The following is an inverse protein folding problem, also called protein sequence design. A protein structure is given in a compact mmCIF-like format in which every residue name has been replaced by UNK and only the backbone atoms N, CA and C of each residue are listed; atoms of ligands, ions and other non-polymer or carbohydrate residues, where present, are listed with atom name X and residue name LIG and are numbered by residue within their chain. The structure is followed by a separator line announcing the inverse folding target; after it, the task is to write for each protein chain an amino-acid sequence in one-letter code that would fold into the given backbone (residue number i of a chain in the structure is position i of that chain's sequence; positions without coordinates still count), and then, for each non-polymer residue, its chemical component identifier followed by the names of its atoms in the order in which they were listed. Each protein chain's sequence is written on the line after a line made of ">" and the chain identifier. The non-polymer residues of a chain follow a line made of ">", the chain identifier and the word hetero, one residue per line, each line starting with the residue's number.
data_IF_315221242993
#
_entry.id   IF_315221242993
#
_cell.length_a   1.000
_cell.length_b   1.000
_cell.length_c   1.000
_cell.angle_alpha   90.00
_cell.angle_beta   90.00
_cell.angle_gamma   90.00
#
_symmetry.space_group_name_H-M   'P 1'
#
loop_
_entity.id
_entity.type
_entity.pdbx_description
1 polymer ?
#
# COMPACT_ATOMS: atom_id res chain seq x y z
N UNK A 1 -7.68 -7.93 -8.53
CA UNK A 1 -7.23 -6.79 -7.48
C UNK A 1 -7.01 -4.95 -8.62
N UNK A 2 -7.65 -4.21 -8.42
CA UNK A 2 -6.43 -3.08 -9.03
C UNK A 2 -5.46 -2.72 -7.64
N UNK A 3 -4.45 -2.63 -8.71
CA UNK A 3 -2.85 -2.62 -8.26
C UNK A 3 -3.01 -1.59 -6.46
N UNK A 4 -2.96 -1.64 -5.79
CA UNK A 4 -3.32 -1.53 -3.89
C UNK A 4 -3.41 -0.05 -3.58
N UNK A 5 -1.50 0.00 -4.29
CA UNK A 5 -0.90 1.33 -4.55
C UNK A 5 -1.29 2.55 -5.05
N UNK A 6 -2.44 2.34 -6.15
CA UNK A 6 -2.82 3.20 -6.96
C UNK A 6 -4.48 3.80 -5.73
N UNK A 7 -4.50 3.57 -5.14
CA UNK A 7 -6.12 3.86 -4.81
C UNK A 7 -5.81 4.75 -3.86
N UNK A 8 -4.69 5.36 -3.66
CA UNK A 8 -4.31 7.06 -2.59
C UNK A 8 -4.35 8.00 -3.92
N UNK A 9 -4.23 7.87 -4.73
CA UNK A 9 -4.55 8.50 -5.62
C UNK A 9 -6.04 9.22 -5.80
N UNK A 10 -7.43 8.61 -5.62
CA UNK A 10 -8.34 9.37 -5.58
C UNK A 10 -8.51 9.85 -4.00
N UNK A 11 -7.89 10.03 -2.92
CA UNK A 11 -7.38 11.22 -1.45
C UNK A 11 -7.02 12.14 -1.76
N UNK A 12 -6.13 12.73 -3.02
CA UNK A 12 -5.22 13.35 -3.08
C UNK A 12 -6.01 14.84 -3.41
N UNK A 13 -7.56 15.14 -4.24
CA UNK A 13 -7.96 16.15 -3.44
C UNK A 13 -8.49 16.80 -2.30
N UNK A 14 -8.63 16.02 -1.28
CA UNK A 14 -9.09 15.89 0.30
C UNK A 14 -7.69 16.25 0.85
N UNK A 15 -6.32 16.05 0.49
CA UNK A 15 -5.44 16.93 0.97
C UNK A 15 -5.66 17.86 1.56
N UNK A 16 -6.26 19.19 0.47
CA UNK A 16 -6.04 20.27 0.88
C UNK A 16 -7.13 20.98 1.98
N UNK A 17 -8.04 19.54 2.72
CA UNK A 17 -9.32 19.65 3.74
C UNK A 17 -7.99 19.75 4.83
N UNK A 18 -8.19 21.64 5.61
CA UNK A 18 -7.23 21.98 6.86
C UNK A 18 -6.99 20.59 8.05
N UNK A 19 -8.42 20.25 8.01
CA UNK A 19 -8.34 19.22 9.22
C UNK A 19 -7.93 17.85 8.82
N UNK A 20 -7.82 17.36 7.41
CA UNK A 20 -7.48 15.73 6.90
C UNK A 20 -6.24 15.84 6.50
N UNK A 21 -5.43 15.20 7.42
CA UNK A 21 -3.76 15.38 7.34
C UNK A 21 -3.78 13.60 5.99
N UNK A 22 -2.95 13.82 4.83
CA UNK A 22 -3.04 12.72 3.97
C UNK A 22 -2.23 11.35 4.37
N UNK A 23 -1.24 11.40 5.82
CA UNK A 23 -1.27 10.23 6.17
C UNK A 23 -2.30 9.11 6.41
N UNK A 24 -3.83 9.58 7.01
CA UNK A 24 -4.65 8.77 7.72
C UNK A 24 -5.15 8.08 6.39
N UNK A 25 -5.43 9.82 5.45
CA UNK A 25 -6.10 9.40 4.17
C UNK A 25 -5.67 8.16 3.33
N UNK A 26 -4.19 8.29 3.16
CA UNK A 26 -3.49 7.16 2.51
C UNK A 26 -3.69 5.86 3.06
N UNK A 27 -3.20 5.59 4.48
CA UNK A 27 -3.72 4.72 4.85
C UNK A 27 -5.38 4.10 4.82
N UNK A 28 -6.14 4.92 5.39
CA UNK A 28 -7.56 3.93 4.86
C UNK A 28 -7.67 3.83 3.36
N UNK A 29 -7.05 4.62 2.33
CA UNK A 29 -6.89 4.18 0.91
C UNK A 29 -6.43 3.00 0.57
N UNK A 30 -6.03 2.34 1.49
CA UNK A 30 -5.17 0.57 1.01
C UNK A 30 -5.85 -0.14 1.91
N UNK A 31 -6.31 0.37 3.38
CA UNK A 31 -6.67 -0.60 4.33
C UNK A 31 -7.51 -1.87 4.13
N UNK A 32 -8.92 -1.46 2.70
CA UNK A 32 -9.73 -2.78 2.61
C UNK A 32 -8.83 -3.73 2.16
N UNK A 33 -7.71 -3.65 1.32
CA UNK A 33 -6.66 -4.67 0.78
C UNK A 33 -5.59 -5.03 1.54
N UNK A 34 -5.68 -4.85 3.11
CA UNK A 34 -4.42 -5.30 3.72
C UNK A 34 -4.14 -6.60 3.92
N UNK A 35 -5.76 -7.09 4.43
CA UNK A 35 -5.15 -8.72 4.44
C UNK A 35 -5.32 -9.56 3.70
N UNK A 36 -5.31 -9.16 2.06
CA UNK A 36 -4.70 -10.19 0.98
C UNK A 36 -3.52 -10.19 1.29
N UNK A 37 -2.23 -9.27 1.80
CA UNK A 37 -1.11 -9.19 1.91
C UNK A 37 -0.87 -9.71 2.85
N UNK A 38 -1.29 -10.31 3.63
CA UNK A 38 -0.72 -11.11 5.07
C UNK A 38 -0.16 -12.33 4.80
N UNK A 39 1.11 -12.66 4.37
CA UNK A 39 1.20 -13.92 4.61
C UNK A 39 1.07 -15.45 5.06
N UNK A 40 -0.19 -14.93 6.18
CA UNK A 40 -0.49 -16.31 6.69
C UNK A 40 -1.74 -16.44 6.92
N UNK A 41 -1.30 -18.24 5.94
CA UNK A 41 -2.25 -19.06 5.70
C UNK A 41 -1.95 -20.00 4.57
N UNK A 42 -2.10 -21.36 4.28
CA UNK A 42 -1.89 -22.15 3.89
C UNK A 42 -1.68 -21.99 2.11
N UNK A 43 -0.73 -21.79 1.98
CA UNK A 43 -0.03 -22.00 0.45
C UNK A 43 -1.41 -21.84 -0.59
N UNK A 44 -0.91 -20.39 -1.40
CA UNK A 44 -1.94 -19.79 -2.25
C UNK A 44 -3.06 -19.11 -2.16
N UNK A 45 -3.24 -18.82 -0.74
CA UNK A 45 -4.93 -18.57 -0.33
C UNK A 45 -4.60 -17.53 0.97
N UNK A 46 -4.24 -16.06 0.35
CA UNK A 46 -4.47 -15.46 1.33
C UNK A 46 -5.71 -15.76 2.78
N UNK A 47 -4.89 -15.54 3.96
CA UNK A 47 -5.57 -15.60 5.01
C UNK A 47 -7.08 -14.97 5.18
N UNK A 48 -7.74 -16.13 4.97
CA UNK A 48 -9.21 -15.31 4.68
C UNK A 48 -9.57 -15.25 6.39
N UNK A 49 -9.05 -14.27 6.94
CA UNK A 49 -9.90 -14.20 8.35
C UNK A 49 -10.86 -14.48 8.92
N UNK A 50 -11.74 -14.29 7.40
CA UNK A 50 -13.66 -14.51 7.35
C UNK A 50 -13.90 -12.78 7.80
N UNK A 51 -12.82 -11.64 7.76
CA UNK A 51 -12.80 -10.42 7.95
C UNK A 51 -13.73 -9.77 6.32
N UNK A 52 -14.92 -9.39 6.79
CA UNK A 52 -14.98 -8.60 5.10
C UNK A 52 -14.71 -7.24 5.52
N UNK A 53 -14.12 -6.80 4.34
CA UNK A 53 -13.49 -5.71 4.40
C UNK A 53 -13.69 -4.39 2.85
N UNK A 54 -14.59 -4.98 2.49
CA UNK A 54 -14.90 -4.77 1.30
C UNK A 54 -16.95 -4.18 1.13
N UNK A 55 -16.77 -3.98 2.44
CA UNK A 55 -18.80 -3.51 2.65
C UNK A 55 -18.40 -2.37 2.89
N UNK A 56 -19.68 -1.29 2.87
CA UNK A 56 -19.70 0.17 3.65
C UNK A 56 -20.11 -0.44 5.10
N UNK A 57 -20.37 -2.03 5.55
CA UNK A 57 -20.97 -1.74 7.06
C UNK A 57 -19.68 -1.81 7.60
N UNK A 58 -18.99 -3.13 6.75
CA UNK A 58 -17.14 -3.42 7.31
C UNK A 58 -16.64 -1.77 7.64
N UNK A 59 -16.67 -1.16 7.00
CA UNK A 59 -16.03 0.54 7.04
C UNK A 59 -16.25 1.32 7.97
N UNK A 60 -16.81 1.18 8.98
CA UNK A 60 -17.56 1.48 10.43
C UNK A 60 -16.99 0.50 11.46
N UNK A 61 -16.42 -0.57 11.19
CA UNK A 61 -16.17 -1.44 11.93
C UNK A 61 -14.61 -2.05 11.78
N UNK A 62 -14.37 -2.95 11.43
CA UNK A 62 -13.17 -3.64 10.95
C UNK A 62 -12.08 -2.41 10.18
N UNK A 63 -12.37 -2.09 8.91
CA UNK A 63 -11.43 -1.45 8.21
C UNK A 63 -11.53 0.02 9.00
N UNK A 64 -11.82 0.75 9.69
CA UNK A 64 -11.83 1.74 10.82
C UNK A 64 -10.55 1.16 11.62
N UNK A 65 -11.15 0.04 12.42
CA UNK A 65 -10.12 -0.27 13.21
C UNK A 65 -8.89 -0.98 12.72
N UNK A 66 -8.74 -1.66 11.36
CA UNK A 66 -7.54 -1.72 11.00
C UNK A 66 -6.59 -0.69 10.50
N UNK A 67 -7.48 0.04 9.98
CA UNK A 67 -6.28 1.25 9.27
C UNK A 67 -6.38 2.12 10.70
N UNK A 68 -6.77 2.45 11.14
CA UNK A 68 -5.96 3.41 13.26
C UNK A 68 -5.03 2.46 13.43
N UNK A 69 -5.15 0.89 13.42
CA UNK A 69 -4.13 0.31 13.77
C UNK A 69 -2.55 0.11 13.12
N UNK A 70 -3.02 -0.01 11.60
CA UNK A 70 -2.49 0.81 10.76
C UNK A 70 -1.67 2.12 10.74
N UNK A 71 -1.89 2.82 10.76
CA UNK A 71 -1.62 4.30 10.95
C UNK A 71 -1.05 4.24 12.48
N UNK A 72 -1.54 3.72 13.48
CA UNK A 72 -0.68 3.63 14.75
C UNK A 72 0.89 3.11 14.18
N UNK A 73 0.79 1.99 14.08
CA UNK A 73 1.89 1.20 13.28
C UNK A 73 3.07 1.68 12.90
N UNK A 74 2.44 2.42 11.90
CA UNK A 74 3.22 3.19 10.73
C UNK A 74 4.48 4.61 11.60
N UNK A 75 3.34 5.65 12.38
CA UNK A 75 3.83 5.86 13.32
C UNK A 75 4.43 5.65 14.57
N UNK A 76 4.87 4.50 14.87
CA UNK A 76 5.36 4.57 15.56
C UNK A 76 6.80 3.45 15.25
N UNK A 77 6.58 2.93 14.07
CA UNK A 77 7.87 1.80 13.47
C UNK A 77 8.31 2.77 11.78
N UNK A 78 8.21 4.23 12.52
CA UNK A 78 8.29 5.36 11.24
C UNK A 78 9.94 5.23 10.70
N UNK A 79 10.62 4.75 12.10
CA UNK A 79 12.17 5.23 12.10
C UNK A 79 12.49 3.44 10.87
N UNK A 80 12.28 2.52 11.35
CA UNK A 80 12.44 1.42 10.37
C UNK A 80 11.27 1.12 8.96
N UNK A 81 10.30 2.02 8.93
CA UNK A 81 9.88 2.04 7.64
C UNK A 81 10.50 2.92 7.17
N UNK A 82 11.52 4.23 6.93
CA UNK A 82 11.62 4.98 6.07
C UNK A 82 13.40 5.15 6.74
N UNK A 83 14.22 4.44 6.89
CA UNK A 83 15.49 4.36 7.03
C UNK A 83 16.34 3.72 5.60
N UNK A 84 15.42 2.73 5.09
CA UNK A 84 16.15 2.21 3.59
C UNK A 84 15.29 3.02 2.66
N UNK A 85 14.64 4.23 2.59
CA UNK A 85 14.30 5.27 1.60
C UNK A 85 15.08 6.21 1.03
N UNK A 86 15.06 6.85 0.01
CA UNK A 86 15.84 7.98 -0.77
C UNK A 86 15.60 9.48 0.50
N UNK A 87 16.26 9.96 0.39
CA UNK A 87 16.60 10.84 1.71
C UNK A 87 15.75 11.86 1.33
N UNK A 88 15.04 12.25 0.23
CA UNK A 88 13.38 13.06 -0.43
C UNK A 88 12.33 12.22 0.35
N UNK A 89 12.75 10.95 0.16
CA UNK A 89 11.02 10.18 0.46
C UNK A 89 10.84 9.69 2.02
N UNK A 90 12.31 9.68 2.72
CA UNK A 90 12.24 9.65 4.03
C UNK A 90 11.53 10.80 4.83
N UNK A 91 12.53 12.25 4.18
CA UNK A 91 11.64 13.29 4.95
C UNK A 91 10.89 13.68 5.08
N UNK A 92 10.23 13.49 3.63
CA UNK A 92 8.80 13.81 3.12
C UNK A 92 7.47 12.62 4.46
N UNK A 93 7.74 11.38 4.08
CA UNK A 93 7.56 10.65 5.14
C UNK A 93 7.15 11.03 6.78
N UNK A 94 8.81 11.50 7.17
CA UNK A 94 8.68 11.69 8.52
C UNK A 94 7.98 12.83 8.81
N UNK A 95 8.28 14.21 7.98
CA UNK A 95 7.38 15.25 8.17
C UNK A 95 6.08 15.21 8.03
N UNK A 96 5.16 13.93 7.18
CA UNK A 96 4.06 13.71 7.25
C UNK A 96 3.01 13.10 8.57
N UNK A 97 4.39 12.52 9.18
CA UNK A 97 3.57 11.55 10.60
C UNK A 97 4.12 12.17 11.75
N UNK A 98 4.94 13.30 11.58
CA UNK A 98 5.41 14.13 12.68
C UNK A 98 4.29 15.04 13.28
N UNK A 99 2.85 15.40 12.86
CA UNK A 99 2.14 16.16 13.87
C UNK A 99 1.31 15.15 14.90
N UNK A 100 1.22 13.51 14.46
CA UNK A 100 0.80 12.62 15.10
C UNK A 100 1.76 12.10 16.27
N UNK A 101 2.90 12.39 16.59
CA UNK A 101 3.58 12.47 17.39
C UNK A 101 3.52 13.40 18.29
N UNK A 102 3.52 14.72 18.03
CA UNK A 102 3.46 15.92 18.78
C UNK A 102 2.03 16.54 19.57
N UNK A 103 0.92 16.38 18.45
CA UNK A 103 -0.49 16.79 18.96
C UNK A 103 -1.61 15.96 19.08
N UNK A 104 -1.66 15.54 20.30
CA UNK A 104 -3.12 14.55 20.18
C UNK A 104 -4.33 14.71 19.65
N UNK A 105 -4.46 15.86 19.25
CA UNK A 105 -5.71 16.41 18.38
C UNK A 105 -5.68 16.23 16.97
N UNK A 106 -4.48 15.57 16.46
CA UNK A 106 -4.44 15.06 15.08
C UNK A 106 -4.79 13.93 15.06
N UNK A 107 -4.59 12.93 15.93
CA UNK A 107 -5.94 11.43 16.27
C UNK A 107 -6.84 11.62 16.40
N UNK A 108 -7.83 13.12 16.44
CA UNK A 108 -9.00 13.11 17.17
C UNK A 108 -9.50 13.28 15.72
N UNK A 109 -9.21 13.93 14.95
CA UNK A 109 -9.91 13.91 13.20
C UNK A 109 -9.14 12.37 12.12
N UNK A 110 -8.32 12.22 12.68
CA UNK A 110 -7.37 10.71 11.96
C UNK A 110 -8.34 9.50 11.57
N UNK A 111 -9.29 8.99 12.50
CA UNK A 111 -10.68 7.88 12.19
C UNK A 111 -11.28 8.86 10.61
N UNK A 112 -11.67 9.85 10.83
CA UNK A 112 -13.08 10.89 9.94
C UNK A 112 -11.87 10.58 8.92
N UNK A 113 -10.73 10.50 8.30
CA UNK A 113 -9.54 10.81 7.19
C UNK A 113 -9.59 9.10 7.04
N UNK A 114 -9.18 8.41 7.85
CA UNK A 114 -9.51 7.06 7.59
C UNK A 114 -10.27 6.53 6.63
N UNK A 115 -11.49 6.61 7.08
CA UNK A 115 -12.88 6.30 6.76
C UNK A 115 -12.98 7.15 5.65
N UNK A 116 -12.28 8.15 4.90
CA UNK A 116 -12.90 8.69 3.75
C UNK A 116 -11.53 8.31 2.97
N UNK A 117 -10.92 7.58 3.26
CA UNK A 117 -9.85 6.97 2.51
C UNK A 117 -10.31 5.45 2.37
N UNK A 118 -10.91 5.34 2.98
CA UNK A 118 -11.50 3.70 2.72
C UNK A 118 -12.58 3.74 2.23
N UNK A 119 -13.84 4.73 2.30
CA UNK A 119 -14.90 5.07 1.15
C UNK A 119 -14.16 5.15 -0.21
N UNK A 120 -13.24 6.11 -0.23
CA UNK A 120 -12.65 6.16 -1.39
C UNK A 120 -11.97 4.89 -2.37
N UNK A 121 -11.53 3.94 -1.39
CA UNK A 121 -11.23 2.59 -2.18
C UNK A 121 -12.42 1.87 -2.75
N UNK A 122 -13.53 1.94 -2.13
CA UNK A 122 -14.61 1.00 -1.70
C UNK A 122 -15.40 1.40 -3.04
N UNK A 123 -15.46 3.06 -3.42
CA UNK A 123 -16.10 3.97 -4.56
C UNK A 123 -15.01 3.11 -5.31
N UNK A 124 -13.79 3.32 -5.45
CA UNK A 124 -13.19 2.64 -6.97
C UNK A 124 -12.98 1.96 -7.38
N UNK A 125 -13.46 0.63 -6.33
CA UNK A 125 -13.94 -1.08 -6.28
C UNK A 125 -14.92 -1.20 -7.06
N UNK A 126 -16.07 -0.22 -6.64
CA UNK A 126 -17.28 -0.51 -7.11
C UNK A 126 -17.53 -0.29 -8.90
N UNK A 127 -16.34 0.03 -9.18
CA UNK A 127 -16.33 -0.08 -10.88
C UNK A 127 -15.28 -0.83 -12.02
N UNK A 128 -14.54 -1.05 -10.78
CA UNK A 128 -13.62 -2.55 -11.12
C UNK A 128 -13.49 -3.55 -10.83
N UNK A 129 -14.36 -4.13 -10.02
CA UNK A 129 -14.74 -5.48 -9.65
C UNK A 129 -16.19 -6.22 -9.92
N UNK A 130 -16.34 -7.83 -10.63
CA UNK A 130 -17.56 -8.13 -11.00
C UNK A 130 -18.36 -7.71 -10.17
N UNK A 131 -18.36 -7.65 -8.31
CA UNK A 131 -19.07 -7.74 -7.27
C UNK A 131 -19.62 -6.44 -6.97
N UNK A 132 -18.94 -5.54 -7.51
CA UNK A 132 -18.88 -3.89 -7.76
C UNK A 132 -20.40 -3.20 -7.66
N UNK A 133 -20.64 -2.90 -6.81
CA UNK A 133 -22.03 -1.89 -6.78
C UNK A 133 -22.34 -1.13 -8.16
N UNK A 134 -21.36 -0.11 -8.59
CA UNK A 134 -21.47 -0.11 -9.90
C UNK A 134 -21.58 -0.76 -11.07
N UNK A 135 -20.77 -2.23 -10.95
CA UNK A 135 -20.82 -2.98 -12.30
C UNK A 135 -22.05 -3.66 -11.85
N UNK A 136 -23.26 -3.84 -11.31
CA UNK A 136 -24.03 -4.70 -10.84
C UNK A 136 -25.22 -3.97 -11.73
N UNK A 137 -24.92 -2.61 -11.76
CA UNK A 137 -25.78 -1.14 -11.97
C UNK A 137 -25.78 -1.07 -13.03
N UNK A 138 -25.07 -0.90 -14.05
CA UNK A 138 -24.39 -0.84 -15.17
C UNK A 138 -23.53 -1.33 -15.82
N UNK A 139 -25.13 -2.34 -16.48
CA UNK A 139 -24.78 -4.01 -17.43
C UNK A 139 -23.54 -3.44 -18.46
N UNK A 140 -23.25 -2.34 -19.15
CA UNK A 140 -22.27 -2.28 -20.12
C UNK A 140 -21.11 -2.25 -19.47
N UNK A 141 -20.57 -2.41 -17.97
CA UNK A 141 -19.31 -2.48 -17.58
C UNK A 141 -19.00 -4.17 -17.27
N UNK A 142 -20.22 -5.19 -17.14
CA UNK A 142 -19.87 -6.74 -17.44
C UNK A 142 -19.65 -7.29 -18.78
N UNK A 143 -20.24 -5.54 -19.76
CA UNK A 143 -20.07 -6.89 -21.23
C UNK A 143 -18.78 -6.86 -21.31
N UNK A 144 -18.52 -8.17 -22.20
CA UNK A 144 -17.22 -9.02 -22.42
C UNK A 144 -16.71 -8.11 -24.09
N UNK A 145 -15.57 -7.64 -24.09
CA UNK A 145 -14.88 -7.13 -25.19
C UNK A 145 -13.65 -8.19 -25.66
N UNK A 146 -13.99 -8.01 -26.92
CA UNK A 146 -12.30 -8.67 -27.46
C UNK A 146 -11.32 -7.70 -28.33
N UNK A 147 -10.58 -7.62 -27.75
CA UNK A 147 -9.38 -6.28 -28.43
C UNK A 147 -8.28 -7.23 -28.42
N UNK A 148 -7.54 -7.63 -29.47
CA UNK A 148 -6.94 -7.98 -30.44
C UNK A 148 -6.54 -9.45 -29.86
N UNK A 149 -5.83 -9.68 -28.71
CA UNK A 149 -5.65 -10.99 -27.88
C UNK A 149 -6.45 -10.82 -26.14
N UNK A 150 -6.71 -9.74 -26.02
CA UNK A 150 -7.46 -9.60 -24.95
C UNK A 150 -8.88 -10.21 -25.32
N UNK A 151 -9.36 -10.99 -24.60
CA UNK A 151 -10.90 -10.89 -23.90
C UNK A 151 -11.45 -11.18 -22.75
N UNK A 152 -12.27 -10.04 -22.47
CA UNK A 152 -12.36 -10.10 -20.81
C UNK A 152 -13.51 -8.42 -20.64
N UNK A 153 -14.05 -8.34 -19.60
CA UNK A 153 -15.39 -7.41 -19.40
C UNK A 153 -14.51 -6.09 -19.32
N UNK A 154 -15.42 -5.13 -19.63
CA UNK A 154 -14.95 -3.91 -19.65
C UNK A 154 -14.29 -3.28 -17.92
N UNK A 155 -15.14 -4.13 -16.83
CA UNK A 155 -14.46 -3.55 -15.73
C UNK A 155 -13.11 -3.69 -15.46
N UNK A 156 -12.69 -5.08 -16.17
CA UNK A 156 -10.86 -5.56 -15.90
C UNK A 156 -10.30 -4.81 -16.63
N UNK A 157 -10.89 -4.14 -17.59
CA UNK A 157 -10.13 -2.59 -17.73
C UNK A 157 -9.94 -1.53 -18.01
N UNK A 158 -11.23 -0.91 -17.02
CA UNK A 158 -11.01 0.07 -16.13
C UNK A 158 -10.02 -0.39 -14.76
N UNK A 159 -10.12 -1.70 -14.96
CA UNK A 159 -9.36 -1.65 -13.13
C UNK A 159 -7.68 -1.39 -13.76
N UNK A 160 -7.28 -2.32 -15.04
CA UNK A 160 -5.88 -1.53 -15.54
C UNK A 160 -5.52 -0.61 -15.69
N UNK A 161 -6.40 0.38 -16.61
CA UNK A 161 -6.08 1.81 -16.82
C UNK A 161 -6.41 2.60 -15.84
N UNK A 162 -7.49 2.42 -14.71
CA UNK A 162 -7.76 3.48 -13.72
C UNK A 162 -6.08 2.90 -12.82
N UNK A 163 -5.35 1.91 -12.73
CA UNK A 163 -4.59 1.46 -11.84
C UNK A 163 -2.97 2.56 -12.52
N UNK A 164 -3.00 2.34 -13.55
CA UNK A 164 -1.51 2.54 -14.46
C UNK A 164 -1.65 4.28 -14.21
N UNK A 165 -3.53 4.89 -14.39
CA UNK A 165 -3.71 6.16 -14.15
C UNK A 165 -3.59 6.83 -12.86
N UNK A 166 -3.50 6.24 -12.13
CA UNK A 166 -3.71 6.38 -10.03
C UNK A 166 -2.13 6.36 -9.92
N UNK A 167 -1.24 5.26 -10.21
CA UNK A 167 0.14 5.24 -10.19
C UNK A 167 0.93 6.42 -10.72
N UNK A 168 0.32 6.67 -11.92
CA UNK A 168 0.73 7.80 -12.79
C UNK A 168 0.77 9.10 -12.14
N UNK A 169 -0.69 9.58 -11.35
CA UNK A 169 -1.32 10.79 -10.78
C UNK A 169 -0.17 10.74 -9.28
N UNK A 170 -0.09 9.94 -8.65
CA UNK A 170 0.74 9.84 -7.29
C UNK A 170 2.27 10.24 -7.80
N UNK A 171 2.80 9.44 -9.12
CA UNK A 171 4.25 9.86 -9.04
C UNK A 171 4.53 11.05 -9.87
N UNK A 172 3.77 11.65 -10.45
CA UNK A 172 3.38 13.25 -10.49
C UNK A 172 3.53 13.84 -9.54
N UNK A 173 2.63 14.21 -8.69
CA UNK A 173 2.27 14.15 -7.32
C UNK A 173 3.62 14.34 -6.75
N UNK A 174 4.32 12.97 -6.11
CA UNK A 174 5.41 12.96 -5.52
C UNK A 174 6.45 14.12 -6.15
N UNK A 175 6.63 13.74 -7.57
CA UNK A 175 7.58 14.73 -8.09
C UNK A 175 7.51 16.03 -7.97
N UNK A 176 5.99 16.54 -7.84
CA UNK A 176 6.12 18.04 -7.56
C UNK A 176 6.44 18.48 -6.06
N UNK A 177 6.30 17.78 -5.11
CA UNK A 177 6.30 17.96 -3.84
C UNK A 177 7.65 18.93 -3.74
N UNK A 178 7.49 19.68 -2.84
CA UNK A 178 8.98 20.74 -2.44
C UNK A 178 9.48 19.66 -1.94
N UNK A 179 10.95 20.05 -1.58
CA UNK A 179 12.03 19.42 -1.70
C UNK A 179 12.26 19.94 0.54
N UNK A 180 11.73 18.89 1.43
CA UNK A 180 11.65 18.89 2.59
C UNK A 180 13.07 20.06 3.14
N UNK A 181 12.64 20.69 4.01
CA UNK A 181 13.82 21.65 4.44
C UNK A 181 15.19 21.18 5.05
N UNK A 182 14.71 19.82 5.25
CA UNK A 182 16.06 18.71 6.09
C UNK A 182 17.02 18.43 5.24
N UNK A 183 16.23 17.88 4.06
CA UNK A 183 16.92 18.10 2.42
C UNK A 183 18.12 19.15 2.41
N UNK A 184 18.01 20.13 2.61
CA UNK A 184 18.38 21.10 2.52
C UNK A 184 19.94 20.91 3.28
N UNK A 185 20.13 20.59 4.57
CA UNK A 185 20.91 21.01 5.23
C UNK A 185 22.07 19.31 5.44
N UNK A 186 21.72 18.13 4.49
CA UNK A 186 22.39 16.78 4.87
C UNK A 186 22.75 16.31 3.38
N UNK A 187 24.07 16.95 3.07
CA UNK A 187 24.62 15.84 1.69
C UNK A 187 24.89 14.78 2.91
N UNK A 188 24.76 13.89 2.97
CA UNK A 188 24.76 12.67 3.50
C UNK A 188 25.17 11.36 3.07
N UNK A 189 26.79 10.92 3.11
CA UNK A 189 27.30 9.47 2.80
C UNK A 189 26.27 8.77 3.20
N UNK A 190 25.43 8.21 3.83
CA UNK A 190 24.26 7.00 4.06
C UNK A 190 23.78 6.29 2.85
N UNK A 191 23.66 7.01 1.90
CA UNK A 191 23.03 6.83 0.40
C UNK A 191 23.57 5.84 -0.23
N UNK A 192 25.08 5.26 0.35
CA UNK A 192 25.28 4.29 -0.79
C UNK A 192 24.71 2.69 -0.82
N UNK A 193 23.93 2.47 0.36
CA UNK A 193 23.86 1.47 0.49
C UNK A 193 22.75 1.28 0.46
N UNK A 194 21.68 1.83 0.52
CA UNK A 194 19.80 1.89 0.88
C UNK A 194 19.43 0.90 -0.91
N UNK A 195 20.27 1.49 -2.05
CA UNK A 195 20.00 0.75 -3.27
C UNK A 195 20.15 -0.51 -3.33
N UNK A 196 21.72 -0.71 -3.52
CA UNK A 196 21.65 -2.95 -2.90
C UNK A 196 21.52 -3.07 -2.31
N UNK A 197 20.67 -2.69 -1.32
CA UNK A 197 19.66 -3.26 -0.07
C UNK A 197 18.50 -3.37 -0.77
N UNK A 198 17.62 -2.63 -1.06
CA UNK A 198 16.43 -2.55 -1.71
C UNK A 198 16.34 -3.53 -2.63
N UNK A 199 17.52 -3.30 -3.39
CA UNK A 199 17.50 -4.62 -4.38
C UNK A 199 17.47 -6.23 -4.56
N UNK A 200 18.12 -6.38 -3.43
CA UNK A 200 18.40 -7.49 -2.20
C UNK A 200 17.24 -8.19 -1.91
N UNK A 201 16.30 -7.30 -0.95
CA UNK A 201 15.17 -7.42 -0.42
C UNK A 201 14.55 -7.80 -1.10
N UNK A 202 13.94 -6.72 -3.02
CA UNK A 202 13.38 -7.41 -3.67
C UNK A 202 13.44 -8.41 -4.79
N UNK A 203 14.69 -8.80 -4.55
CA UNK A 203 15.08 -10.19 -5.55
C UNK A 203 14.72 -11.28 -4.71
N UNK A 204 15.11 -11.11 -3.26
CA UNK A 204 14.41 -12.47 -2.28
C UNK A 204 13.04 -12.43 -2.48
N UNK A 205 12.19 -10.96 -2.38
CA UNK A 205 10.67 -10.95 -2.05
C UNK A 205 9.91 -12.30 -3.48
N UNK A 206 10.48 -11.35 -4.17
CA UNK A 206 9.94 -12.49 -6.09
C UNK A 206 10.10 -13.44 -5.89
N UNK A 207 11.69 -14.21 -5.45
CA UNK A 207 12.09 -15.73 -5.73
C UNK A 207 10.98 -16.61 -4.51
N UNK A 208 11.00 -15.91 -3.36
CA UNK A 208 9.60 -16.29 -2.66
C UNK A 208 8.02 -16.15 -2.63
N UNK A 209 8.10 -15.27 -3.64
CA UNK A 209 6.37 -15.46 -4.04
C UNK A 209 6.49 -15.85 -5.53
N UNK A 210 7.80 -16.39 -6.05
CA UNK A 210 7.54 -16.94 -7.33
C UNK A 210 7.44 -18.60 -7.15
N UNK A 211 8.05 -19.06 -5.65
CA UNK A 211 8.35 -20.53 -5.63
C UNK A 211 6.55 -20.83 -4.91
N UNK A 212 6.11 -19.86 -4.24
CA UNK A 212 4.81 -19.83 -3.88
C UNK A 212 3.68 -20.26 -4.99
N UNK A 213 3.75 -19.20 -6.31
CA UNK A 213 3.14 -18.96 -7.01
C UNK A 213 3.47 -20.19 -8.44
N UNK A 214 4.36 -20.89 -8.68
CA UNK A 214 4.70 -22.22 -8.81
C UNK A 214 4.27 -23.33 -8.50
N UNK A 215 4.06 -22.96 -6.99
CA UNK A 215 3.35 -24.17 -6.23
C UNK A 215 1.62 -24.18 -6.34
N UNK A 216 1.33 -22.87 -6.17
CA UNK A 216 -0.19 -22.77 -6.97
C UNK A 216 -0.35 -23.32 -8.24
N UNK A 217 0.27 -22.76 -9.31
CA UNK A 217 0.38 -22.94 -10.41
C UNK A 217 0.47 -24.59 -11.12
N UNK A 218 0.78 -25.51 -10.49
CA UNK A 218 0.84 -27.09 -10.38
C UNK A 218 0.25 -27.90 -9.31
N UNK A 219 -0.50 -26.96 -8.26
CA UNK A 219 -1.83 -27.85 -7.71
C UNK A 219 -2.73 -27.09 -8.33
N UNK A 220 -3.22 -26.14 -9.52
CA UNK A 220 -4.33 -25.92 -9.68
C UNK A 220 -4.45 -25.20 -11.79
N UNK A 221 -3.54 -26.65 -12.09
CA UNK A 221 -3.38 -27.22 -13.23
C UNK A 221 -3.76 -25.76 -14.19
N UNK A 222 -2.96 -24.79 -14.19
CA UNK A 222 -2.54 -23.83 -15.55
C UNK A 222 -3.16 -22.46 -15.37
N UNK A 223 -3.76 -22.48 -13.79
CA UNK A 223 -4.77 -20.94 -13.84
C UNK A 223 -3.50 -19.59 -13.83
N UNK A 224 -3.24 -19.32 -14.56
CA UNK A 224 -2.33 -18.35 -15.25
C UNK A 224 -2.39 -17.31 -14.38
N UNK A 225 -3.66 -16.54 -14.57
CA UNK A 225 -4.64 -15.24 -14.12
C UNK A 225 -4.13 -15.46 -12.51
N UNK A 226 -4.67 -16.66 -11.87
CA UNK A 226 -4.64 -16.51 -10.31
C UNK A 226 -3.27 -16.71 -9.77
N UNK A 227 -2.29 -17.21 -10.82
CA UNK A 227 -0.62 -17.45 -10.62
C UNK A 227 -0.31 -16.51 -10.32
N UNK A 228 -0.36 -15.38 -11.16
CA UNK A 228 0.30 -14.17 -11.23
C UNK A 228 -0.48 -12.99 -10.22
N UNK A 229 -1.95 -13.39 -10.05
CA UNK A 229 -2.48 -12.71 -8.37
C UNK A 229 -1.68 -13.53 -7.12
N UNK A 230 -1.53 -14.53 -7.00
CA UNK A 230 -0.37 -14.85 -5.62
C UNK A 230 1.06 -14.48 -6.12
N UNK A 231 1.65 -14.54 -6.98
CA UNK A 231 3.07 -13.64 -7.32
C UNK A 231 3.03 -12.50 -6.84
N UNK A 232 2.58 -11.45 -7.27
CA UNK A 232 1.89 -10.23 -7.05
C UNK A 232 1.39 -9.89 -5.53
N UNK A 233 0.82 -10.74 -4.97
CA UNK A 233 0.37 -10.50 -3.41
C UNK A 233 1.64 -10.98 -2.57
N UNK A 234 1.72 -12.36 -2.91
CA UNK A 234 2.77 -12.99 -1.74
C UNK A 234 3.97 -12.04 -2.07
N UNK A 235 4.73 -11.96 -3.19
CA UNK A 235 6.02 -11.03 -3.70
C UNK A 235 5.68 -9.81 -2.92
N UNK A 236 4.84 -8.67 -2.81
CA UNK A 236 5.30 -7.65 -1.99
C UNK A 236 4.77 -7.93 -0.57
N UNK A 237 3.75 -8.92 0.22
CA UNK A 237 3.79 -9.21 1.14
C UNK A 237 4.92 -9.61 2.17
N UNK A 238 6.08 -10.70 0.98
CA UNK A 238 7.47 -11.02 1.67
C UNK A 238 8.21 -9.42 1.50
N UNK A 239 8.30 -8.52 0.47
CA UNK A 239 8.85 -7.47 0.48
C UNK A 239 8.31 -6.84 1.32
N UNK A 240 7.27 -6.15 1.88
CA UNK A 240 6.74 -5.89 3.33
C UNK A 240 7.92 -6.15 4.70
N UNK A 241 6.99 -7.41 4.45
CA UNK A 241 8.17 -8.58 6.11
C UNK A 241 9.42 -8.02 5.72
N UNK A 242 10.12 -8.38 4.44
CA UNK A 242 11.92 -8.55 4.57
C UNK A 242 12.43 -6.70 4.98
N UNK A 243 11.60 -5.71 4.15
CA UNK A 243 11.86 -4.65 4.02
C UNK A 243 11.69 -4.02 5.70
N UNK A 244 10.51 -4.32 6.37
CA UNK A 244 10.35 -3.83 7.66
C UNK A 244 11.53 -5.14 8.44
N UNK A 245 11.85 -5.50 8.55
CA UNK A 245 13.43 -6.44 8.86
C UNK A 245 14.30 -5.52 8.82
N UNK A 246 14.77 -5.69 7.90
CA UNK A 246 15.96 -4.82 7.40
C UNK A 246 16.38 -3.33 7.88
N UNK A 247 14.90 -2.75 7.89
CA UNK A 247 14.64 -1.46 8.50
C UNK A 247 15.10 -1.41 9.58
N UNK A 248 14.71 -2.19 10.99
CA UNK A 248 14.58 -2.75 12.36
C UNK A 248 15.80 -2.71 12.42
N UNK A 249 16.55 -3.48 11.85
CA UNK A 249 17.95 -3.66 12.12
C UNK A 249 19.08 -2.63 11.74
N UNK A 250 19.17 -2.43 10.74
CA UNK A 250 19.82 -0.70 10.31
C UNK A 250 18.94 0.40 11.63
N UNK A 251 17.96 0.56 11.64
CA UNK A 251 17.58 1.10 13.21
C UNK A 251 18.24 1.10 14.34
N UNK A 252 18.33 -0.59 14.31
CA UNK A 252 18.80 -0.56 15.92
C UNK A 252 20.40 -0.61 15.87
N UNK A 253 21.44 -1.07 15.01
CA UNK A 253 22.43 -0.59 14.45
C UNK A 253 22.52 0.96 14.78
N UNK A 254 22.18 1.69 13.97
CA UNK A 254 22.67 3.03 14.54
C UNK A 254 22.35 3.87 15.96
N UNK A 255 21.10 3.21 16.42
CA UNK A 255 20.93 3.67 17.81
C UNK A 255 22.23 3.07 19.21
N UNK A 256 22.49 1.68 18.68
CA UNK A 256 23.81 1.32 19.27
C UNK A 256 25.08 1.75 19.40
N UNK A 257 25.92 2.27 17.82
CA UNK A 257 26.62 3.20 17.74
C UNK A 257 26.44 4.50 18.11
N UNK A 258 25.36 5.19 18.20
CA UNK A 258 25.13 6.39 18.82
C UNK A 258 25.01 6.06 20.66
N UNK A 259 24.92 4.95 20.94
CA UNK A 259 25.09 4.74 22.29
C UNK A 259 26.11 4.62 22.56
N UNK A 260 27.47 4.03 21.50
CA UNK A 260 28.74 3.90 22.04
C UNK A 260 29.77 4.90 22.05
N UNK A 261 29.04 6.25 21.16
CA UNK A 261 30.25 7.32 20.97
C UNK A 261 29.78 8.36 22.33
N UNK A 262 28.63 8.39 23.45
CA UNK A 262 27.90 8.96 24.22
C UNK A 262 28.85 8.66 25.50
#
# INVERSE_FOLDING_TARGET
>A
MPFTLAHPAAILPLRHVRFLRTAPLMVGAVTPDVPYYLPLGPSGHPLRLGLDTHSLASSYSVDLALGMTLLLGVVLLREPLTVLLPPRARSLCLEALEPFRRRAIEWLFAPLAVLLGVWSHLLWDSFTHAEGWAVRRIPALGNTVTIGWYNGEIFHILQYLSSAIGLTILAVWYARLPDPPALRATHDSQQAHAGPALLLIAAAALLIGGVEALRYYAHYEGAVYQTLDVLLTRGLAWFALLYLFAGAVVTLEHRAGAARQR
#
